data_IF_862940920763
#
_entry.id   IF_862940920763
#
_cell.length_a   1.000
_cell.length_b   1.000
_cell.length_c   1.000
_cell.angle_alpha   90.00
_cell.angle_beta   90.00
_cell.angle_gamma   90.00
#
_symmetry.space_group_name_H-M   'P 1'
#
loop_
_entity.id
_entity.type
_entity.pdbx_description
1 polymer ?
#
# COMPACT_ATOMS: atom_id res chain seq x y z
N UNK A 1 23.46 15.91 -12.53
CA UNK A 1 22.30 17.36 -12.08
C UNK A 1 21.82 17.41 -13.52
N UNK A 2 20.73 17.47 -13.67
CA UNK A 2 20.13 18.34 -14.86
C UNK A 2 19.65 19.85 -14.51
N UNK A 3 19.41 20.80 -15.16
CA UNK A 3 19.50 22.08 -14.80
C UNK A 3 18.41 22.62 -14.23
N UNK A 4 17.85 22.52 -13.30
CA UNK A 4 16.65 23.34 -12.83
C UNK A 4 15.93 24.22 -13.90
N UNK A 5 14.29 23.80 -14.45
CA UNK A 5 13.48 24.81 -15.37
C UNK A 5 13.04 25.52 -14.38
N UNK A 6 13.12 26.66 -15.26
CA UNK A 6 11.83 27.81 -14.82
C UNK A 6 11.24 27.84 -15.72
N UNK A 7 10.04 26.95 -15.56
CA UNK A 7 8.53 27.50 -16.06
C UNK A 7 7.90 29.03 -15.61
N UNK A 8 7.65 29.80 -16.25
CA UNK A 8 6.90 30.92 -15.56
C UNK A 8 6.94 31.25 -14.06
N UNK A 9 8.67 31.34 -13.51
CA UNK A 9 8.85 31.74 -12.33
C UNK A 9 8.58 30.30 -11.43
N UNK A 10 8.65 29.14 -11.75
CA UNK A 10 8.35 28.33 -11.13
C UNK A 10 9.81 27.18 -10.88
N UNK A 11 10.26 26.34 -10.15
CA UNK A 11 11.89 26.05 -10.18
C UNK A 11 11.18 24.25 -9.76
N UNK A 12 11.86 23.86 -10.54
CA UNK A 12 11.65 22.31 -10.37
C UNK A 12 12.80 21.32 -11.40
N UNK A 13 13.40 20.85 -10.57
CA UNK A 13 14.27 19.77 -11.49
C UNK A 13 13.17 18.44 -12.33
N UNK A 14 13.88 18.06 -13.87
CA UNK A 14 13.25 17.16 -14.51
C UNK A 14 13.92 15.99 -13.97
N UNK A 15 13.65 15.15 -13.18
CA UNK A 15 14.71 14.18 -12.84
C UNK A 15 14.88 12.74 -14.13
N UNK A 16 13.76 12.70 -14.63
CA UNK A 16 13.96 12.10 -15.92
C UNK A 16 12.51 12.30 -16.55
N UNK A 17 12.73 12.02 -17.86
CA UNK A 17 11.68 12.57 -18.60
C UNK A 17 11.49 14.45 -19.14
N UNK A 18 10.46 14.51 -19.59
CA UNK A 18 10.61 16.10 -20.13
C UNK A 18 8.69 16.42 -19.62
N UNK A 19 8.01 17.30 -19.17
CA UNK A 19 7.00 18.10 -18.89
C UNK A 19 6.60 17.95 -20.14
N UNK A 20 7.44 19.27 -21.15
CA UNK A 20 6.91 19.39 -22.39
C UNK A 20 6.07 18.20 -23.33
N UNK A 21 7.27 17.04 -23.11
CA UNK A 21 6.86 16.08 -24.19
C UNK A 21 5.60 15.14 -23.74
N UNK A 22 5.58 15.30 -22.09
CA UNK A 22 4.81 14.39 -21.52
C UNK A 22 3.19 15.59 -21.73
N UNK A 23 2.97 16.46 -21.84
CA UNK A 23 1.89 18.03 -22.51
C UNK A 23 1.44 17.44 -24.05
N UNK A 24 2.63 16.96 -25.04
CA UNK A 24 2.40 16.30 -26.40
C UNK A 24 1.94 15.31 -26.59
N UNK A 25 2.12 14.47 -25.15
CA UNK A 25 1.37 13.13 -26.25
C UNK A 25 0.29 12.52 -25.88
N UNK A 26 -0.10 12.01 -26.96
CA UNK A 26 -1.51 11.92 -27.06
C UNK A 26 -1.81 10.62 -26.13
N UNK A 27 -2.92 10.30 -25.47
CA UNK A 27 -3.25 9.57 -24.70
C UNK A 27 -3.54 8.34 -25.58
N UNK A 28 -3.52 7.04 -25.16
CA UNK A 28 -3.11 5.72 -25.31
C UNK A 28 -4.59 5.10 -24.82
N UNK A 29 -5.10 3.77 -25.82
CA UNK A 29 -5.73 2.50 -25.18
C UNK A 29 -5.13 2.50 -23.92
N UNK A 30 -6.24 2.14 -22.67
CA UNK A 30 -5.77 1.38 -21.72
C UNK A 30 -4.82 -0.32 -22.67
N UNK A 31 -3.90 -0.91 -21.51
CA UNK A 31 -3.55 -1.99 -22.04
C UNK A 31 -2.93 -1.99 -23.42
N UNK A 32 -2.62 -0.45 -23.84
CA UNK A 32 -2.18 -0.35 -25.47
C UNK A 32 -0.36 -1.14 -25.37
N UNK A 33 -0.57 -2.34 -26.55
CA UNK A 33 0.88 -2.72 -26.59
C UNK A 33 2.08 -2.14 -26.85
N UNK A 34 2.54 -0.95 -26.52
CA UNK A 34 3.60 0.24 -26.57
C UNK A 34 3.75 0.39 -24.95
N UNK A 35 3.21 0.23 -23.90
CA UNK A 35 2.81 0.24 -22.84
C UNK A 35 3.28 -1.20 -22.36
N UNK A 36 2.11 -1.93 -22.82
CA UNK A 36 2.38 -3.98 -22.17
C UNK A 36 4.05 -4.37 -22.88
N UNK A 37 4.73 -3.92 -23.97
CA UNK A 37 6.19 -4.10 -24.53
C UNK A 37 7.35 -3.44 -23.23
N UNK A 38 7.17 -2.29 -23.26
CA UNK A 38 7.77 -1.54 -22.21
C UNK A 38 7.95 -2.08 -20.88
N UNK A 39 6.44 -2.25 -20.30
CA UNK A 39 6.71 -2.97 -18.79
C UNK A 39 7.10 -4.65 -19.01
N UNK A 40 7.00 -5.29 -20.13
CA UNK A 40 7.44 -6.69 -20.45
C UNK A 40 9.03 -5.74 -20.16
N UNK A 41 9.70 -5.49 -20.98
CA UNK A 41 10.93 -5.35 -20.80
C UNK A 41 11.62 -4.45 -19.77
N UNK A 42 10.82 -4.07 -18.97
CA UNK A 42 11.07 -3.17 -17.62
C UNK A 42 11.25 -4.47 -16.36
N UNK A 43 10.29 -5.30 -16.52
CA UNK A 43 10.16 -6.56 -15.91
C UNK A 43 11.76 -7.53 -15.94
N UNK A 44 12.04 -7.61 -17.22
CA UNK A 44 12.87 -7.88 -17.65
C UNK A 44 14.41 -7.29 -17.02
N UNK A 45 14.35 -6.45 -17.42
CA UNK A 45 15.80 -5.72 -16.69
C UNK A 45 16.00 -5.82 -15.41
N UNK A 46 14.66 -5.34 -14.44
CA UNK A 46 14.58 -5.83 -13.32
C UNK A 46 15.55 -7.18 -12.95
N UNK A 47 15.15 -8.27 -13.51
CA UNK A 47 15.03 -9.17 -13.23
C UNK A 47 16.30 -9.86 -12.96
N UNK A 48 17.29 -9.17 -14.24
CA UNK A 48 18.44 -9.46 -14.77
C UNK A 48 19.39 -8.72 -13.99
N UNK A 49 19.07 -7.90 -13.84
CA UNK A 49 19.92 -7.09 -12.76
C UNK A 49 20.59 -7.58 -11.35
N UNK A 50 21.50 -7.67 -11.14
CA UNK A 50 22.67 -8.22 -9.83
C UNK A 50 22.37 -7.32 -8.53
N UNK A 51 22.06 -6.02 -8.77
CA UNK A 51 21.45 -4.95 -7.48
C UNK A 51 20.25 -5.13 -6.95
N UNK A 52 19.39 -5.36 -7.78
CA UNK A 52 17.58 -5.55 -8.19
C UNK A 52 17.82 -6.77 -6.99
N UNK A 53 18.38 -8.05 -7.41
CA UNK A 53 17.84 -9.50 -6.30
C UNK A 53 18.18 -9.42 -5.09
N UNK A 54 18.62 -8.08 -4.63
CA UNK A 54 18.94 -8.07 -3.01
C UNK A 54 17.89 -6.80 -2.47
N UNK A 55 17.05 -6.26 -3.09
CA UNK A 55 15.65 -5.47 -2.92
C UNK A 55 14.58 -5.94 -3.07
N UNK A 56 14.27 -6.81 -2.00
CA UNK A 56 13.02 -7.87 -1.85
C UNK A 56 11.41 -6.97 -3.10
N UNK A 57 11.41 -5.75 -2.77
CA UNK A 57 10.39 -4.47 -3.24
C UNK A 57 10.49 -4.45 -4.80
N UNK A 58 11.75 -4.16 -4.99
CA UNK A 58 12.00 -4.01 -6.57
C UNK A 58 11.69 -5.50 -7.34
N UNK A 59 12.25 -6.35 -6.63
CA UNK A 59 12.34 -7.60 -7.18
C UNK A 59 10.47 -8.28 -7.34
N UNK A 60 10.12 -8.12 -6.27
CA UNK A 60 8.51 -7.87 -6.35
C UNK A 60 7.41 -6.98 -7.35
N UNK A 61 8.47 -5.40 -7.69
CA UNK A 61 7.86 -4.81 -8.98
C UNK A 61 7.95 -5.73 -9.89
N UNK A 62 9.43 -5.89 -10.31
CA UNK A 62 9.62 -6.39 -11.61
C UNK A 62 8.56 -7.84 -12.04
N UNK A 63 8.45 -8.15 -10.64
CA UNK A 63 7.62 -9.79 -11.08
C UNK A 63 5.76 -9.08 -11.33
N UNK A 64 5.62 -7.91 -10.68
CA UNK A 64 4.24 -7.47 -11.08
C UNK A 64 4.00 -7.16 -12.14
N UNK A 65 5.15 -6.38 -12.73
CA UNK A 65 5.24 -5.91 -14.22
C UNK A 65 5.16 -7.07 -15.67
N UNK A 66 5.15 -8.61 -15.49
CA UNK A 66 5.34 -9.54 -15.86
C UNK A 66 4.33 -9.52 -16.99
N UNK A 67 4.88 -9.99 -18.06
CA UNK A 67 3.76 -9.56 -19.36
C UNK A 67 2.60 -10.50 -18.62
N UNK A 68 2.70 -11.57 -18.33
CA UNK A 68 1.64 -12.52 -18.23
C UNK A 68 0.81 -12.01 -17.25
N UNK A 69 1.03 -11.59 -16.13
CA UNK A 69 0.39 -11.08 -15.04
C UNK A 69 -0.55 -9.33 -15.37
N UNK A 70 0.40 -8.65 -16.61
CA UNK A 70 -0.61 -7.71 -17.17
C UNK A 70 -1.90 -7.76 -17.96
N UNK A 71 -1.44 -9.09 -18.77
CA UNK A 71 -2.70 -9.63 -19.52
C UNK A 71 -3.41 -10.03 -19.03
N UNK A 72 -3.59 -10.80 -17.82
CA UNK A 72 -4.65 -10.84 -17.09
C UNK A 72 -5.09 -10.03 -16.63
N UNK A 73 -4.26 -9.03 -16.14
CA UNK A 73 -5.10 -7.93 -15.71
C UNK A 73 -5.99 -6.93 -16.64
N UNK A 74 -5.79 -7.37 -17.85
CA UNK A 74 -6.47 -6.66 -18.88
C UNK A 74 -7.70 -7.45 -19.08
N UNK A 75 -7.55 -8.49 -18.77
CA UNK A 75 -8.60 -9.55 -19.10
C UNK A 75 -9.66 -9.35 -18.01
N UNK A 76 -9.43 -8.79 -16.85
CA UNK A 76 -10.51 -8.35 -16.18
C UNK A 76 -11.58 -6.88 -16.51
N UNK A 77 -10.69 -6.40 -17.60
CA UNK A 77 -11.66 -5.09 -17.92
C UNK A 77 -12.46 -5.55 -19.73
N UNK A 78 -13.70 -5.45 -19.48
CA UNK A 78 -14.68 -5.37 -20.60
C UNK A 78 -15.25 -3.93 -21.04
N UNK A 79 -14.59 -3.27 -22.20
CA UNK A 79 -14.85 -2.27 -22.91
C UNK A 79 -16.42 -2.15 -23.15
N UNK A 80 -17.25 -1.47 -23.55
CA UNK A 80 -18.46 -1.54 -24.64
C UNK A 80 -18.46 -0.78 -25.49
N UNK A 81 -17.51 0.00 -25.82
CA UNK A 81 -17.18 1.59 -26.62
C UNK A 81 -15.40 1.35 -26.45
N UNK A 82 -14.79 2.03 -27.77
CA UNK A 82 -13.75 2.51 -27.74
C UNK A 82 -13.30 3.72 -26.76
N UNK A 83 -12.41 3.35 -25.73
CA UNK A 83 -12.17 4.05 -24.62
C UNK A 83 -10.36 4.53 -24.92
N UNK A 84 -9.93 5.79 -24.17
CA UNK A 84 -8.38 6.19 -24.25
C UNK A 84 -8.76 7.11 -22.82
N UNK A 85 -7.25 6.92 -22.72
CA UNK A 85 -7.00 7.96 -21.18
C UNK A 85 -7.27 8.94 -21.17
N UNK A 86 -7.59 9.84 -20.09
CA UNK A 86 -7.88 10.72 -19.84
C UNK A 86 -7.33 12.12 -19.98
N UNK A 87 -5.88 11.40 -20.47
CA UNK A 87 -5.09 13.05 -20.79
C UNK A 87 -3.66 12.37 -20.14
N UNK A 88 -3.54 14.29 -18.67
CA UNK A 88 -2.56 13.92 -18.15
C UNK A 88 -2.54 13.32 -16.72
N UNK A 89 -1.83 12.60 -15.99
CA UNK A 89 -1.89 12.43 -14.90
C UNK A 89 -0.91 13.16 -13.93
N UNK A 90 -1.38 13.38 -12.89
CA UNK A 90 0.10 14.22 -11.44
C UNK A 90 -0.25 13.22 -10.77
N UNK A 91 0.68 12.44 -10.40
CA UNK A 91 0.89 11.85 -8.86
C UNK A 91 1.85 12.39 -8.21
N UNK A 92 1.48 12.18 -7.07
CA UNK A 92 1.57 12.94 -5.87
C UNK A 92 1.94 11.65 -4.66
N UNK A 93 3.39 10.84 -5.10
CA UNK A 93 3.33 9.18 -4.16
C UNK A 93 3.81 9.69 -2.67
N UNK A 94 3.61 8.61 -1.67
CA UNK A 94 3.59 8.71 -0.24
C UNK A 94 5.55 8.76 -0.17
N UNK A 95 5.85 9.20 0.74
CA UNK A 95 7.53 9.14 1.64
C UNK A 95 8.01 7.51 1.42
N UNK A 96 7.09 7.55 2.70
CA UNK A 96 7.20 6.07 3.27
C UNK A 96 7.62 4.93 2.91
N UNK A 97 6.90 4.50 1.80
CA UNK A 97 6.36 3.69 1.19
C UNK A 97 7.48 3.83 -0.59
N UNK A 98 9.06 3.57 -0.94
CA UNK A 98 9.63 3.84 -1.56
C UNK A 98 9.71 3.51 -3.02
N UNK A 99 8.97 2.27 -3.62
CA UNK A 99 8.50 1.75 -5.02
C UNK A 99 6.87 2.44 -5.21
N UNK A 100 6.42 3.09 -4.35
CA UNK A 100 5.03 3.30 -4.77
C UNK A 100 4.82 4.25 -5.88
N UNK A 101 6.01 5.19 -6.28
CA UNK A 101 5.52 5.62 -6.85
C UNK A 101 5.78 5.02 -8.82
N UNK A 102 6.39 3.82 -8.36
CA UNK A 102 6.74 3.16 -9.67
C UNK A 102 5.14 2.16 -9.84
N UNK A 103 4.52 1.93 -8.98
CA UNK A 103 3.42 1.18 -9.29
C UNK A 103 2.26 2.61 -9.78
N UNK A 104 2.40 3.34 -8.72
CA UNK A 104 1.33 4.52 -9.57
C UNK A 104 1.85 4.66 -10.74
N UNK A 105 2.98 4.85 -11.31
CA UNK A 105 3.21 5.28 -12.90
C UNK A 105 2.57 4.24 -13.67
N UNK A 106 3.08 3.53 -13.65
CA UNK A 106 2.90 2.11 -13.84
C UNK A 106 0.83 1.74 -14.17
N UNK A 107 0.27 2.14 -13.58
CA UNK A 107 -1.44 2.28 -13.09
C UNK A 107 -1.77 3.39 -14.06
N UNK A 108 -1.09 4.33 -13.90
CA UNK A 108 -1.45 5.57 -14.83
C UNK A 108 -0.76 5.30 -16.62
N UNK A 109 0.18 4.66 -17.00
CA UNK A 109 0.62 4.08 -18.26
C UNK A 109 -0.84 3.21 -18.73
N UNK A 110 -0.69 1.98 -17.76
CA UNK A 110 -1.83 1.13 -18.11
C UNK A 110 -3.66 1.55 -18.81
N UNK A 111 -3.51 2.41 -17.88
CA UNK A 111 -4.70 3.23 -18.32
C UNK A 111 -4.34 4.01 -19.03
N UNK A 112 -3.41 4.38 -20.40
CA UNK A 112 -2.88 5.31 -21.40
C UNK A 112 -3.05 6.53 -21.06
N UNK A 113 -2.60 7.01 -20.13
CA UNK A 113 -2.24 8.31 -20.04
C UNK A 113 -0.73 8.68 -20.09
N UNK A 114 -0.41 9.86 -19.79
CA UNK A 114 0.71 10.55 -19.83
C UNK A 114 0.86 10.98 -18.42
N UNK A 115 2.23 10.78 -17.65
CA UNK A 115 2.33 10.94 -16.63
C UNK A 115 3.52 11.92 -16.02
N UNK A 116 2.87 12.37 -15.09
CA UNK A 116 3.80 13.51 -14.47
C UNK A 116 3.96 13.11 -13.00
N UNK A 117 5.66 12.66 -12.46
CA UNK A 117 5.35 12.38 -10.44
C UNK A 117 6.32 13.27 -10.37
N UNK A 118 5.58 13.63 -8.88
CA UNK A 118 6.31 13.89 -8.22
C UNK A 118 6.99 13.16 -6.91
N UNK A 119 8.29 13.47 -6.67
CA UNK A 119 9.29 13.00 -6.45
C UNK A 119 9.87 13.84 -5.11
N UNK A 120 9.85 12.55 -3.57
CA UNK A 120 9.89 13.19 -2.52
C UNK A 120 11.18 13.70 -2.68
N UNK A 121 11.79 14.63 -1.76
CA UNK A 121 13.15 14.73 -1.20
C UNK A 121 14.13 13.92 -0.36
N UNK A 122 13.61 12.80 -0.34
CA UNK A 122 14.00 11.42 0.37
C UNK A 122 14.76 11.01 -0.67
N UNK A 123 16.21 9.85 -0.57
CA UNK A 123 16.78 9.70 -1.24
C UNK A 123 17.31 8.21 -0.77
N UNK A 124 16.16 7.21 -1.15
CA UNK A 124 16.28 5.98 -1.35
C UNK A 124 17.14 5.68 -2.45
N UNK A 125 18.19 4.02 -1.79
CA UNK A 125 18.70 3.72 -3.08
C UNK A 125 17.82 2.67 -4.06
N UNK A 126 16.95 2.15 -3.56
CA UNK A 126 16.06 1.42 -4.26
C UNK A 126 15.17 2.87 -5.41
N UNK A 127 14.67 3.83 -5.00
CA UNK A 127 14.04 4.94 -5.68
C UNK A 127 15.13 5.23 -6.23
N UNK A 128 16.49 5.23 -6.53
CA UNK A 128 17.62 5.63 -7.44
C UNK A 128 17.64 4.40 -8.37
N UNK A 129 17.59 3.12 -7.95
CA UNK A 129 18.11 2.18 -9.10
C UNK A 129 16.69 1.50 -9.62
N UNK A 130 15.36 2.07 -9.36
CA UNK A 130 14.08 1.84 -10.28
C UNK A 130 14.20 2.82 -11.23
N UNK A 131 14.50 4.22 -10.73
CA UNK A 131 14.52 5.43 -11.36
C UNK A 131 15.68 4.98 -12.93
N UNK A 132 16.73 4.25 -12.50
CA UNK A 132 17.67 4.32 -13.42
C UNK A 132 17.28 2.91 -14.10
N UNK A 133 16.53 2.27 -14.16
CA UNK A 133 16.33 1.16 -14.90
C UNK A 133 15.14 1.57 -15.75
N UNK A 134 14.32 2.44 -15.10
CA UNK A 134 12.70 2.95 -16.03
C UNK A 134 13.59 3.54 -17.41
N UNK A 135 14.32 4.31 -16.73
CA UNK A 135 15.03 5.27 -17.67
C UNK A 135 16.04 4.74 -19.14
N UNK A 136 16.67 3.18 -18.24
CA UNK A 136 17.55 2.91 -18.96
C UNK A 136 16.34 1.85 -20.72
N UNK A 137 15.15 1.86 -19.86
CA UNK A 137 14.45 0.76 -20.82
C UNK A 137 13.55 1.99 -21.48
N UNK A 138 13.27 3.27 -21.24
CA UNK A 138 12.88 4.34 -21.90
C UNK A 138 13.85 4.30 -23.02
N UNK A 139 14.55 4.47 -22.66
CA UNK A 139 16.03 5.42 -23.81
C UNK A 139 15.93 4.37 -24.62
N UNK A 140 15.62 3.20 -24.85
CA UNK A 140 15.26 2.13 -26.39
C UNK A 140 14.44 2.67 -27.10
N UNK A 141 14.73 2.99 -28.71
CA UNK A 141 14.36 3.85 -29.53
C UNK A 141 12.84 3.28 -29.55
N UNK A 142 12.75 1.73 -29.05
CA UNK A 142 11.48 1.16 -29.54
C UNK A 142 10.36 1.27 -28.37
N UNK A 143 10.74 1.94 -27.54
CA UNK A 143 9.96 2.68 -26.18
C UNK A 143 10.06 3.98 -26.50
N UNK A 144 10.07 4.49 -27.57
CA UNK A 144 9.77 6.66 -27.67
C UNK A 144 8.57 6.97 -27.24
N UNK A 145 7.03 6.03 -27.62
CA UNK A 145 6.22 6.75 -27.40
C UNK A 145 5.99 6.74 -25.83
N UNK A 146 6.42 5.41 -25.34
CA UNK A 146 6.18 5.58 -23.79
C UNK A 146 7.03 6.14 -23.04
N UNK A 147 8.45 6.81 -22.93
CA UNK A 147 9.46 7.51 -23.12
C UNK A 147 8.35 9.02 -23.02
N UNK A 148 7.81 9.55 -24.43
CA UNK A 148 7.00 11.19 -24.51
C UNK A 148 6.32 10.37 -23.23
N UNK A 149 5.44 9.54 -22.66
CA UNK A 149 4.33 9.61 -21.61
C UNK A 149 5.10 9.76 -20.67
N UNK A 150 6.44 10.11 -19.95
CA UNK A 150 6.36 10.18 -18.08
C UNK A 150 7.48 11.17 -18.20
N UNK A 151 7.63 11.64 -17.04
CA UNK A 151 8.32 12.67 -16.47
C UNK A 151 8.29 12.44 -14.84
N UNK A 152 9.46 12.45 -14.25
CA UNK A 152 9.90 12.45 -12.65
C UNK A 152 10.13 14.15 -12.63
N UNK A 153 9.66 14.55 -11.43
CA UNK A 153 9.82 15.99 -11.51
C UNK A 153 9.96 15.93 -9.85
N UNK A 154 11.21 16.72 -9.26
CA UNK A 154 11.39 16.62 -7.67
C UNK A 154 11.26 18.40 -7.66
N UNK A 155 10.64 18.71 -6.62
CA UNK A 155 10.49 20.06 -5.80
C UNK A 155 10.19 19.91 -4.66
N UNK A 156 10.87 21.05 -3.78
CA UNK A 156 10.01 21.07 -2.30
C UNK A 156 8.70 21.21 -2.23
N UNK A 157 8.28 21.47 -0.76
CA UNK A 157 6.83 22.15 -0.59
C UNK A 157 6.79 23.23 -0.97
N UNK A 158 6.65 23.56 -2.15
CA UNK A 158 6.12 24.60 -3.25
C UNK A 158 4.64 24.75 -4.13
N UNK A 159 3.96 25.10 -2.98
CA UNK A 159 2.07 24.87 -3.47
C UNK A 159 1.95 25.63 -5.14
N UNK A 160 3.08 26.38 -5.34
CA UNK A 160 2.83 27.45 -6.66
C UNK A 160 3.18 26.55 -7.55
N UNK A 161 4.13 25.35 -7.58
CA UNK A 161 4.30 24.02 -8.55
C UNK A 161 3.62 23.24 -8.26
N UNK A 162 2.78 22.76 -7.25
CA UNK A 162 2.13 21.83 -7.23
C UNK A 162 0.26 22.23 -7.47
N UNK A 163 0.12 23.24 -7.75
CA UNK A 163 -0.93 24.35 -8.50
C UNK A 163 -0.63 24.52 -9.71
N UNK A 164 0.30 24.64 -10.26
CA UNK A 164 0.95 24.92 -11.49
C UNK A 164 0.56 23.02 -12.35
N UNK A 165 0.88 22.03 -11.63
CA UNK A 165 0.59 20.73 -12.18
C UNK A 165 -0.60 20.39 -12.20
N UNK A 166 -1.12 20.67 -10.73
CA UNK A 166 -2.66 20.50 -10.24
C UNK A 166 -3.48 20.80 -11.56
N UNK A 167 -3.31 22.01 -12.28
CA UNK A 167 -3.59 22.99 -13.08
C UNK A 167 -3.70 22.25 -14.30
N UNK A 168 -3.01 21.77 -14.98
CA UNK A 168 -2.58 21.34 -15.73
C UNK A 168 -3.27 19.74 -16.02
N UNK A 169 -3.31 19.22 -14.74
CA UNK A 169 -3.83 17.20 -14.72
C UNK A 169 -5.43 17.42 -15.05
N UNK A 170 -5.85 16.29 -15.98
CA UNK A 170 -6.86 15.29 -15.98
C UNK A 170 -7.27 14.03 -14.98
N UNK A 171 -6.27 14.33 -14.75
CA UNK A 171 -6.29 12.88 -13.11
C UNK A 171 -5.16 13.71 -12.20
N UNK A 172 -5.08 13.57 -10.84
CA UNK A 172 -4.74 13.83 -9.86
C UNK A 172 -4.69 12.51 -9.09
N UNK A 173 -3.28 12.06 -8.56
CA UNK A 173 -3.55 10.45 -7.97
C UNK A 173 -2.60 11.22 -7.10
N UNK A 174 -3.41 11.16 -5.63
CA UNK A 174 -2.88 11.72 -4.43
C UNK A 174 -2.52 10.31 -3.93
N UNK A 175 -1.18 10.46 -3.00
CA UNK A 175 -1.09 9.35 -2.05
C UNK A 175 -0.55 10.01 -0.61
N UNK A 176 -0.71 9.80 0.27
CA UNK A 176 -0.92 10.32 1.36
C UNK A 176 -1.86 10.06 2.93
N UNK A 177 -1.81 11.17 4.13
CA UNK A 177 -2.98 11.37 5.27
C UNK A 177 -3.34 12.01 4.77
N UNK A 178 -4.77 11.94 5.22
CA UNK A 178 -6.02 12.93 5.14
C UNK A 178 -5.58 14.27 5.30
N UNK A 179 -4.73 14.77 6.00
CA UNK A 179 -4.16 16.11 5.97
C UNK A 179 -3.33 16.34 4.15
N UNK A 180 -2.68 15.37 3.69
CA UNK A 180 -1.97 16.25 2.21
C UNK A 180 -2.93 15.88 1.52
N UNK A 181 -4.33 14.90 1.53
CA UNK A 181 -4.98 14.73 0.49
C UNK A 181 -5.68 16.23 0.81
N UNK A 182 -6.67 16.15 1.73
CA UNK A 182 -7.58 17.78 2.05
C UNK A 182 -6.55 19.24 1.48
N UNK A 183 -5.17 18.86 1.82
CA UNK A 183 -4.30 20.28 1.15
C UNK A 183 -3.96 20.00 -0.19
N UNK A 184 -3.94 18.96 -0.96
CA UNK A 184 -3.81 18.61 -2.29
C UNK A 184 -5.24 19.15 -3.05
N UNK A 185 -6.42 18.71 -2.56
CA UNK A 185 -7.78 19.16 -2.72
C UNK A 185 -7.89 20.47 -2.77
N UNK A 186 -7.13 21.52 -1.85
CA UNK A 186 -7.43 22.48 -2.12
C UNK A 186 -6.73 23.27 -2.79
N UNK A 187 -5.98 22.95 -3.71
CA UNK A 187 -5.09 23.46 -5.02
C UNK A 187 -6.29 23.27 -6.32
N UNK A 188 -5.57 24.52 -7.02
CA UNK A 188 -6.82 24.80 -7.92
C UNK A 188 -6.34 23.82 -9.25
N UNK A 189 -7.62 23.38 -9.99
CA UNK A 189 -7.77 22.45 -10.65
C UNK A 189 -8.65 22.70 -11.95
N UNK A 190 -8.46 22.27 -13.00
CA UNK A 190 -9.68 21.98 -14.09
C UNK A 190 -10.93 21.29 -13.41
N UNK A 191 -12.15 22.09 -14.17
CA UNK A 191 -13.55 21.64 -13.65
C UNK A 191 -13.63 20.36 -14.47
N UNK A 192 -13.04 19.48 -14.90
CA UNK A 192 -13.08 18.14 -15.32
C UNK A 192 -12.25 17.62 -14.82
N UNK A 193 -10.77 17.60 -13.53
CA UNK A 193 -10.13 16.86 -12.94
C UNK A 193 -10.88 15.76 -12.47
N UNK A 194 -9.98 14.84 -12.30
CA UNK A 194 -10.69 13.64 -11.63
C UNK A 194 -9.71 13.15 -10.39
N UNK A 195 -10.11 13.37 -8.86
CA UNK A 195 -8.80 13.19 -7.59
C UNK A 195 -8.90 11.52 -7.48
N UNK A 196 -8.14 10.90 -7.59
CA UNK A 196 -7.98 9.11 -7.20
C UNK A 196 -7.39 9.25 -5.77
N UNK A 197 -7.88 9.41 -5.12
CA UNK A 197 -7.01 9.92 -3.70
C UNK A 197 -6.59 8.18 -2.96
N UNK A 198 -5.77 8.09 -2.22
CA UNK A 198 -5.38 6.77 -1.36
C UNK A 198 -5.21 7.39 0.05
N UNK A 199 -6.18 8.17 0.44
CA UNK A 199 -5.47 8.74 1.91
C UNK A 199 -5.48 7.71 3.07
N UNK A 200 -5.23 8.06 4.68
CA UNK A 200 -4.81 7.02 5.55
C UNK A 200 -5.83 6.20 5.96
N UNK A 201 -5.24 5.20 5.83
CA UNK A 201 -5.99 3.34 6.04
C UNK A 201 -5.57 2.67 6.78
N UNK A 202 -6.21 1.75 7.39
CA UNK A 202 -5.89 0.95 8.43
C UNK A 202 -6.82 -0.63 7.97
N UNK A 203 -5.91 -1.64 8.66
CA UNK A 203 -6.76 -2.72 8.33
C UNK A 203 -6.48 -3.64 9.89
N UNK A 204 -8.16 -4.85 9.88
CA UNK A 204 -8.32 -5.49 10.88
C UNK A 204 -8.01 -7.13 10.57
N UNK A 205 -7.51 -8.12 11.24
CA UNK A 205 -8.07 -8.93 11.46
C UNK A 205 -8.99 -9.36 12.64
N UNK A 206 -10.18 -10.26 11.92
CA UNK A 206 -11.20 -10.84 12.98
C UNK A 206 -11.20 -12.66 12.57
N UNK A 207 -10.43 -13.17 13.85
CA UNK A 207 -9.87 -14.49 13.88
C UNK A 207 -10.98 -15.02 14.74
N UNK A 208 -11.66 -15.96 14.63
CA UNK A 208 -12.41 -17.22 15.27
C UNK A 208 -11.42 -17.82 16.15
N UNK A 209 -11.48 -17.71 17.53
CA UNK A 209 -11.01 -17.77 18.42
C UNK A 209 -11.39 -20.09 18.66
N UNK A 210 -12.50 -20.15 18.39
CA UNK A 210 -12.87 -21.51 18.09
C UNK A 210 -11.95 -22.13 17.49
N UNK A 211 -12.19 -21.64 16.19
CA UNK A 211 -11.22 -22.29 15.10
C UNK A 211 -9.92 -22.53 15.27
N UNK A 212 -9.33 -21.71 15.90
CA UNK A 212 -7.70 -21.40 16.50
C UNK A 212 -7.15 -22.40 17.40
N UNK A 213 -8.85 -22.54 18.27
CA UNK A 213 -8.22 -23.35 19.81
C UNK A 213 -8.12 -24.66 19.39
N UNK A 214 -8.63 -24.91 18.23
CA UNK A 214 -9.09 -26.33 17.89
C UNK A 214 -8.57 -27.00 17.08
N UNK A 215 -7.95 -26.12 15.98
CA UNK A 215 -6.85 -26.64 15.25
C UNK A 215 -6.01 -27.63 15.49
N UNK A 216 -5.23 -28.33 14.47
CA UNK A 216 -4.13 -28.92 15.08
C UNK A 216 -2.73 -28.14 14.66
N UNK A 217 -1.76 -29.14 15.07
CA UNK A 217 -0.16 -27.77 15.06
C UNK A 217 -0.08 -27.84 13.60
N UNK A 218 0.10 -28.49 12.45
CA UNK A 218 -0.22 -28.14 11.32
C UNK A 218 -0.90 -27.15 10.78
N UNK A 219 -2.06 -27.50 11.09
CA UNK A 219 -3.15 -26.00 10.67
C UNK A 219 -2.71 -24.97 11.20
N UNK A 220 -2.27 -24.69 12.35
CA UNK A 220 -2.15 -23.91 13.34
C UNK A 220 -0.69 -23.09 12.65
N UNK A 221 0.20 -23.89 12.55
CA UNK A 221 1.11 -23.52 11.51
C UNK A 221 0.91 -22.64 10.43
N UNK A 222 0.00 -23.16 9.53
CA UNK A 222 -0.22 -23.00 7.99
C UNK A 222 -0.97 -21.34 8.61
N UNK A 223 -2.15 -21.46 9.38
CA UNK A 223 -2.31 -20.19 9.84
C UNK A 223 -1.53 -19.18 10.08
N UNK A 224 -0.62 -19.29 10.72
CA UNK A 224 0.83 -18.32 11.48
C UNK A 224 1.42 -17.89 9.86
N UNK A 225 1.50 -18.98 9.02
CA UNK A 225 2.36 -18.51 7.82
C UNK A 225 1.32 -17.41 7.30
N UNK A 226 -0.04 -17.35 7.08
CA UNK A 226 -0.84 -16.49 6.40
C UNK A 226 -1.06 -15.58 7.10
N UNK A 227 -1.03 -15.30 8.56
CA UNK A 227 -1.17 -14.41 9.33
C UNK A 227 0.01 -13.18 9.04
N UNK A 228 1.54 -13.60 8.86
CA UNK A 228 2.68 -13.94 8.98
C UNK A 228 2.76 -12.76 7.28
N UNK A 229 2.28 -13.20 6.34
CA UNK A 229 2.34 -12.58 4.78
C UNK A 229 1.35 -11.32 5.00
N UNK A 230 0.10 -10.97 6.03
CA UNK A 230 -0.88 -9.90 5.90
C UNK A 230 0.19 -9.21 6.79
N UNK A 231 0.51 -9.40 7.67
CA UNK A 231 1.03 -8.56 8.99
C UNK A 231 2.56 -8.21 8.92
N UNK A 232 3.23 -8.81 8.88
CA UNK A 232 4.47 -8.34 8.51
C UNK A 232 5.49 -8.12 7.12
N UNK A 233 4.60 -8.81 5.84
CA UNK A 233 5.31 -8.04 4.88
C UNK A 233 5.49 -6.88 4.19
N UNK A 234 6.41 -5.81 4.31
CA UNK A 234 6.96 -4.58 4.09
C UNK A 234 6.90 -3.91 5.52
N UNK A 235 7.12 -4.43 6.59
CA UNK A 235 6.98 -4.41 7.84
C UNK A 235 5.93 -3.86 8.63
N UNK A 236 4.70 -4.52 7.86
CA UNK A 236 3.68 -3.78 8.92
C UNK A 236 3.28 -2.48 7.87
N UNK A 237 3.93 -2.01 7.23
CA UNK A 237 3.33 -0.45 6.72
C UNK A 237 2.62 -0.49 5.33
N UNK A 238 1.98 -1.22 4.78
CA UNK A 238 1.03 -1.44 4.10
C UNK A 238 -0.28 -0.93 4.77
N UNK A 239 -1.28 -0.32 3.95
CA UNK A 239 -2.27 0.12 4.36
C UNK A 239 -3.48 -1.35 4.38
N UNK A 240 -2.93 -2.60 3.57
CA UNK A 240 -3.37 -3.78 4.05
C UNK A 240 -2.98 -4.49 5.13
N UNK A 241 -1.88 -4.35 5.81
CA UNK A 241 -1.84 -5.46 7.07
C UNK A 241 -2.72 -4.55 8.28
N UNK A 242 -2.93 -5.77 9.35
CA UNK A 242 -3.38 -5.52 10.28
C UNK A 242 -3.06 -5.23 11.45
N UNK A 243 -3.10 -4.09 11.69
CA UNK A 243 -3.13 -3.15 13.43
C UNK A 243 -3.41 -3.48 14.35
N UNK A 244 -4.68 -4.34 14.12
CA UNK A 244 -5.61 -4.82 14.75
C UNK A 244 -5.93 -6.20 14.85
N UNK A 245 -6.42 -7.17 15.87
CA UNK A 245 -7.03 -8.60 16.01
C UNK A 245 -7.52 -8.46 16.65
N UNK A 246 -9.01 -8.78 16.11
CA UNK A 246 -10.29 -9.17 17.06
C UNK A 246 -10.49 -10.23 17.27
N UNK A 247 -10.42 -11.00 18.54
CA UNK A 247 -10.87 -12.15 18.81
C UNK A 247 -12.41 -12.43 18.70
N UNK A 248 -12.83 -13.42 18.06
CA UNK A 248 -14.03 -13.32 17.92
C UNK A 248 -14.22 -15.22 18.62
N UNK A 249 -15.17 -15.09 19.98
CA UNK A 249 -15.75 -15.85 21.06
C UNK A 249 -16.29 -15.90 22.36
N UNK A 250 -15.79 -17.12 23.38
CA UNK A 250 -15.89 -16.51 24.80
C UNK A 250 -14.80 -16.25 25.51
N UNK A 251 -14.26 -15.74 26.39
CA UNK A 251 -13.47 -15.58 27.39
C UNK A 251 -12.48 -16.41 27.42
N UNK A 252 -12.76 -17.97 27.72
CA UNK A 252 -12.10 -19.27 27.64
C UNK A 252 -11.37 -19.14 25.95
N UNK A 253 -12.18 -19.56 25.10
CA UNK A 253 -11.77 -19.79 23.78
C UNK A 253 -10.85 -18.68 22.94
N UNK A 254 -11.08 -17.87 23.74
CA UNK A 254 -9.92 -16.55 23.27
C UNK A 254 -8.72 -16.62 23.78
N UNK A 255 -8.63 -16.60 25.38
CA UNK A 255 -7.56 -17.14 25.74
C UNK A 255 -6.64 -18.40 25.42
N UNK A 256 -7.03 -19.44 25.27
CA UNK A 256 -6.78 -20.37 24.59
C UNK A 256 -5.82 -20.39 23.14
N UNK A 257 -6.47 -19.63 22.47
CA UNK A 257 -6.20 -18.97 21.06
C UNK A 257 -5.23 -18.42 21.01
N UNK A 258 -5.39 -17.25 21.91
CA UNK A 258 -3.83 -16.37 21.81
C UNK A 258 -2.63 -17.09 22.47
N UNK A 259 -3.08 -17.78 23.28
CA UNK A 259 -1.88 -18.78 24.33
C UNK A 259 -1.12 -19.55 22.77
N UNK A 260 -1.71 -20.58 21.66
CA UNK A 260 -1.48 -21.14 20.90
C UNK A 260 -0.84 -20.16 19.54
N UNK A 261 -2.05 -19.38 19.43
CA UNK A 261 -1.47 -18.71 18.05
C UNK A 261 -0.89 -17.75 18.15
N UNK A 262 0.33 -16.55 19.02
CA UNK A 262 1.04 -16.16 19.06
C UNK A 262 2.52 -16.64 18.90
N UNK A 263 2.58 -17.72 19.73
CA UNK A 263 4.02 -18.47 20.07
C UNK A 263 4.39 -19.04 18.40
N UNK A 264 3.13 -19.22 17.60
CA UNK A 264 3.35 -19.89 16.19
C UNK A 264 3.56 -18.71 15.41
N UNK A 265 3.17 -17.61 15.34
CA UNK A 265 3.30 -16.42 14.80
C UNK A 265 4.75 -16.00 15.15
N UNK A 266 5.11 -16.17 16.59
CA UNK A 266 6.52 -15.56 16.43
C UNK A 266 7.15 -16.90 15.92
N UNK A 267 7.20 -17.56 15.96
CA UNK A 267 8.24 -19.02 15.20
C UNK A 267 8.30 -18.95 13.86
N UNK A 268 7.14 -18.70 13.21
CA UNK A 268 7.05 -18.18 11.91
C UNK A 268 8.30 -16.60 11.19
N UNK A 269 7.86 -15.79 12.05
CA UNK A 269 8.64 -14.98 11.92
C UNK A 269 10.29 -15.17 12.38
N UNK A 270 10.57 -15.48 13.21
CA UNK A 270 11.95 -15.64 13.70
C UNK A 270 12.87 -16.71 12.31
N UNK A 271 11.66 -17.55 11.74
CA UNK A 271 12.47 -18.30 11.07
C UNK A 271 12.28 -17.93 9.58
N UNK A 272 11.63 -17.10 9.18
CA UNK A 272 11.64 -16.13 8.11
C UNK A 272 12.96 -15.08 8.21
N UNK A 273 13.32 -14.72 9.14
CA UNK A 273 14.67 -14.11 9.52
C UNK A 273 14.47 -12.47 8.72
N UNK A 274 12.92 -12.04 8.47
CA UNK A 274 12.81 -10.33 8.28
C UNK A 274 12.62 -9.52 9.01
N UNK A 275 12.89 -9.42 10.39
CA UNK A 275 12.75 -8.40 11.42
C UNK A 275 14.31 -7.83 11.45
N UNK A 276 14.46 -6.69 10.94
CA UNK A 276 15.72 -6.07 11.26
C UNK A 276 15.24 -5.36 12.61
N UNK A 277 17.26 -5.57 12.85
CA UNK A 277 17.43 -4.53 14.48
C UNK A 277 16.35 -3.62 14.24
N UNK A 278 16.70 -2.48 13.10
CA UNK A 278 16.05 -1.42 13.08
C UNK A 278 14.65 -1.51 13.25
N UNK A 279 13.92 -2.23 12.88
CA UNK A 279 12.31 -2.76 13.49
C UNK A 279 12.24 -2.70 14.39
N UNK A 280 12.72 -3.30 15.62
CA UNK A 280 12.62 -3.42 16.90
C UNK A 280 12.70 -1.94 17.35
N UNK A 281 13.86 -1.40 16.93
CA UNK A 281 14.15 0.04 17.72
C UNK A 281 12.90 0.65 17.21
N UNK A 282 12.42 0.79 16.02
CA UNK A 282 11.68 2.13 15.24
C UNK A 282 10.08 1.35 16.37
N UNK A 283 9.78 0.05 16.36
CA UNK A 283 8.47 -0.45 17.31
C UNK A 283 8.77 -0.20 18.75
N UNK A 284 9.63 -0.16 19.36
CA UNK A 284 9.99 0.68 20.54
C UNK A 284 9.65 2.40 20.44
N UNK A 285 9.71 3.21 19.72
CA UNK A 285 10.71 4.49 19.50
C UNK A 285 8.66 4.34 19.63
N UNK A 286 7.88 4.14 18.81
CA UNK A 286 6.31 4.18 18.52
C UNK A 286 5.50 3.92 19.57
N UNK A 287 6.68 2.76 20.33
CA UNK A 287 5.29 2.24 21.55
C UNK A 287 5.31 3.72 22.53
N UNK A 288 6.64 3.90 23.03
CA UNK A 288 7.21 4.83 24.22
C UNK A 288 6.01 6.40 23.43
N UNK A 289 6.43 6.76 22.49
CA UNK A 289 5.53 7.68 21.72
C UNK A 289 3.82 7.60 22.11
N UNK A 290 3.72 6.57 21.65
CA UNK A 290 1.89 6.05 22.10
C UNK A 290 1.98 6.12 23.61
N UNK A 291 2.48 5.88 24.18
CA UNK A 291 2.31 5.71 26.03
C UNK A 291 1.97 6.87 26.40
N UNK A 292 2.98 7.82 25.63
CA UNK A 292 2.91 9.51 25.96
C UNK A 292 1.64 9.94 25.69
N UNK A 293 1.96 9.90 24.83
CA UNK A 293 0.63 10.36 23.67
C UNK A 293 -1.01 9.93 23.84
N UNK A 294 -1.27 8.96 24.65
CA UNK A 294 -2.30 8.40 24.53
C UNK A 294 -2.80 7.45 26.47
N UNK A 295 -3.80 7.92 27.24
CA UNK A 295 -3.79 7.02 28.05
C UNK A 295 -5.08 5.84 27.77
N UNK A 296 -5.07 5.16 26.53
CA UNK A 296 -6.26 4.19 26.07
C UNK A 296 -5.46 2.85 26.12
N UNK A 297 -3.95 2.64 26.13
CA UNK A 297 -3.15 1.42 26.57
C UNK A 297 -3.28 1.19 27.91
N UNK A 298 -3.92 0.17 28.09
CA UNK A 298 -3.53 -0.68 29.43
C UNK A 298 -2.64 -1.73 30.19
N UNK A 299 -2.06 -2.54 28.84
CA UNK A 299 -0.83 -3.20 29.03
C UNK A 299 -0.50 -3.40 27.66
N UNK A 300 1.09 -3.84 27.41
CA UNK A 300 1.99 -4.21 26.38
C UNK A 300 2.62 -5.87 26.72
N UNK A 301 2.64 -6.38 25.88
CA UNK A 301 3.03 -8.22 25.74
C UNK A 301 4.05 -8.42 24.91
N UNK A 302 4.81 -9.30 25.26
CA UNK A 302 5.75 -9.43 24.07
C UNK A 302 6.76 -8.79 23.27
N UNK A 303 7.02 -7.29 24.12
CA UNK A 303 7.44 -6.30 23.47
C UNK A 303 8.96 -6.79 22.89
N UNK A 304 9.94 -8.16 23.46
CA UNK A 304 11.18 -8.59 22.79
C UNK A 304 10.83 -9.88 21.76
N UNK A 305 9.28 -10.11 21.86
CA UNK A 305 9.15 -11.32 20.62
C UNK A 305 8.88 -10.53 19.24
N UNK A 306 8.67 -11.47 17.99
CA UNK A 306 8.08 -10.92 16.92
C UNK A 306 6.89 -10.09 16.93
N UNK A 307 5.79 -10.82 17.62
CA UNK A 307 4.66 -9.77 17.78
C UNK A 307 4.28 -9.21 19.36
N UNK A 308 4.80 -7.49 19.12
CA UNK A 308 3.91 -6.59 20.13
C UNK A 308 2.30 -6.96 20.46
N UNK A 309 1.96 -7.34 21.49
CA UNK A 309 0.43 -6.78 21.44
C UNK A 309 -0.07 -5.87 22.52
N UNK A 310 -0.93 -5.35 22.02
CA UNK A 310 -1.41 -4.16 23.01
C UNK A 310 -2.92 -3.91 23.44
N UNK A 311 -3.08 -4.12 24.73
CA UNK A 311 -4.42 -3.87 25.18
C UNK A 311 -4.78 -2.86 25.37
N UNK A 312 -6.16 -2.09 25.33
CA UNK A 312 -6.57 -1.37 25.59
C UNK A 312 -8.06 -1.36 25.85
N UNK A 313 -7.90 0.29 27.04
CA UNK A 313 -9.43 -0.06 28.03
C UNK A 313 -10.76 0.33 26.94
N UNK A 314 -10.59 0.91 26.03
CA UNK A 314 -11.68 1.13 25.18
C UNK A 314 -11.59 0.80 23.63
N UNK A 315 -11.76 -0.21 23.06
CA UNK A 315 -11.67 -0.80 21.87
C UNK A 315 -12.36 -0.14 20.66
N UNK A 316 -13.47 1.00 21.23
CA UNK A 316 -13.61 2.12 20.33
C UNK A 316 -12.94 3.07 19.89
N UNK A 317 -11.86 3.30 20.79
CA UNK A 317 -10.37 4.33 20.62
C UNK A 317 -9.39 3.57 19.99
N UNK A 318 -9.64 2.75 19.81
CA UNK A 318 -8.20 1.79 18.75
C UNK A 318 -7.70 2.63 17.86
N UNK A 319 -8.07 3.31 17.11
CA UNK A 319 -7.96 4.40 15.67
C UNK A 319 -6.36 5.21 16.83
N UNK A 320 -6.38 5.35 17.53
CA UNK A 320 -5.51 7.03 18.07
C UNK A 320 -4.07 6.01 18.55
N UNK A 321 -4.00 4.63 18.24
CA UNK A 321 -3.08 3.91 18.32
C UNK A 321 -2.47 3.16 16.83
N UNK A 322 -3.39 3.42 16.32
CA UNK A 322 -3.59 2.45 14.41
C UNK A 322 -2.39 3.04 13.54
N UNK A 323 -1.44 4.21 14.40
CA UNK A 323 0.40 4.19 14.19
C UNK A 323 0.96 3.16 14.09
N UNK A 324 0.54 2.60 15.47
CA UNK A 324 1.94 0.83 15.76
C UNK A 324 1.92 -0.02 14.61
N UNK A 325 3.19 -0.43 14.70
CA UNK A 325 3.71 -1.31 13.22
C UNK A 325 4.92 -1.69 13.45
N UNK A 326 5.46 -2.44 12.96
CA UNK A 326 7.00 -3.27 12.90
C UNK A 326 6.76 -4.31 13.85
N UNK A 327 5.55 -5.31 13.58
CA UNK A 327 4.81 -6.70 14.33
C UNK A 327 3.68 -6.39 15.39
N UNK A 328 3.61 -5.19 15.88
CA UNK A 328 2.64 -4.65 16.61
C UNK A 328 1.06 -4.64 15.91
N UNK A 329 0.28 -5.70 17.16
CA UNK A 329 -0.90 -5.61 17.03
C UNK A 329 -1.87 -5.24 18.32
N UNK A 330 -2.38 -4.23 17.89
CA UNK A 330 -3.95 -3.93 19.25
C UNK A 330 -4.42 -5.50 19.18
N UNK A 331 -4.90 -5.82 20.05
CA UNK A 331 -5.92 -6.67 20.17
C UNK A 331 -7.17 -5.93 21.00
N UNK A 332 -8.43 -7.04 20.02
CA UNK A 332 -9.72 -6.74 20.97
C UNK A 332 -10.52 -8.16 21.02
N UNK A 333 -11.52 -8.21 21.55
CA UNK A 333 -12.40 -9.37 21.79
C UNK A 333 -14.03 -8.93 21.44
N UNK A 334 -14.35 -9.73 20.81
CA UNK A 334 -15.92 -9.65 20.20
C UNK A 334 -16.84 -10.84 20.60
N UNK A 335 -17.82 -10.80 21.20
CA UNK A 335 -18.57 -12.60 21.54
C UNK A 335 -19.33 -12.86 20.27
N UNK A 336 -19.88 -11.83 19.75
CA UNK A 336 -20.26 -12.62 18.35
C UNK A 336 -19.28 -12.00 16.84
N UNK A 337 -19.00 -12.51 16.02
CA UNK A 337 -18.41 -12.16 14.58
C UNK A 337 -18.90 -10.52 14.10
N UNK A 338 -20.22 -10.26 14.50
CA UNK A 338 -21.43 -8.95 13.99
C UNK A 338 -20.80 -7.82 14.65
N UNK A 339 -20.34 -8.13 16.30
CA UNK A 339 -20.02 -7.15 16.84
C UNK A 339 -18.83 -6.10 16.55
N UNK A 340 -18.38 -6.83 14.89
CA UNK A 340 -17.17 -5.99 14.72
C UNK A 340 -17.48 -5.08 14.13
N UNK A 341 -18.54 -4.33 13.61
CA UNK A 341 -19.29 -3.77 13.30
C UNK A 341 -19.11 -2.35 14.13
N UNK A 342 -18.76 -2.41 15.30
CA UNK A 342 -18.29 -0.73 16.23
C UNK A 342 -17.36 -0.97 16.22
N UNK A 343 -16.21 -1.16 15.92
CA UNK A 343 -15.02 -1.28 14.87
C UNK A 343 -14.65 -0.92 13.82
N UNK A 344 -15.61 -0.71 13.00
CA UNK A 344 -14.98 -0.39 11.30
C UNK A 344 -15.78 1.06 11.27
N UNK A 345 -15.40 1.82 10.22
CA UNK A 345 -15.46 2.73 10.07
C UNK A 345 -14.56 3.02 8.23
N UNK A 346 -14.90 4.18 7.50
CA UNK A 346 -14.51 4.48 6.72
C UNK A 346 -12.85 4.43 6.53
N UNK A 347 -12.00 4.70 7.55
CA UNK A 347 -11.16 4.45 7.53
C UNK A 347 -10.33 2.99 7.38
N UNK A 348 -11.05 1.96 7.69
CA UNK A 348 -10.76 0.30 7.52
C UNK A 348 -10.72 0.09 6.22
N UNK A 349 -9.66 -0.29 5.34
CA UNK A 349 -9.46 -1.19 4.19
C UNK A 349 -9.73 -2.38 4.09
N UNK A 350 -9.56 -3.07 4.90
CA UNK A 350 -9.12 -4.27 4.63
C UNK A 350 -9.73 -5.26 5.93
N UNK A 351 -10.74 -6.14 6.13
CA UNK A 351 -10.79 -6.89 7.02
C UNK A 351 -10.65 -8.27 6.82
N UNK A 352 -9.51 -8.96 7.21
CA UNK A 352 -9.04 -10.46 6.90
C UNK A 352 -9.45 -11.12 7.87
N UNK A 353 -10.08 -12.28 7.35
CA UNK A 353 -11.13 -13.18 8.27
C UNK A 353 -10.28 -14.31 8.32
N UNK A 354 -10.25 -15.43 9.66
CA UNK A 354 -10.04 -16.85 9.85
C UNK A 354 -11.03 -17.57 10.46
N UNK A 355 -11.34 -18.47 10.14
CA UNK A 355 -11.87 -19.74 10.78
C UNK A 355 -13.65 -19.37 10.66
N UNK A 356 -14.03 -18.86 9.69
CA UNK A 356 -15.21 -18.72 9.19
C UNK A 356 -16.03 -19.53 8.48
N UNK A 357 -17.28 -19.81 8.54
CA UNK A 357 -17.80 -20.87 7.77
C UNK A 357 -18.45 -19.65 6.32
N UNK A 358 -19.35 -19.80 5.32
CA UNK A 358 -19.87 -19.00 4.55
C UNK A 358 -20.97 -18.37 5.19
N UNK A 359 -21.93 -19.06 5.53
CA UNK A 359 -22.89 -17.99 5.73
C UNK A 359 -22.72 -17.37 6.84
N UNK A 360 -21.22 -17.04 7.83
CA UNK A 360 -20.92 -16.38 9.34
C UNK A 360 -20.22 -15.00 8.21
N UNK A 361 -19.47 -15.90 7.08
CA UNK A 361 -18.53 -14.69 5.98
C UNK A 361 -19.48 -13.94 5.80
N UNK A 362 -20.56 -14.08 4.86
CA UNK A 362 -21.60 -13.37 4.19
C UNK A 362 -22.47 -12.51 5.29
N UNK A 363 -22.25 -12.36 6.72
CA UNK A 363 -23.41 -11.38 7.76
C UNK A 363 -21.49 -10.52 7.93
N UNK A 364 -20.85 -11.58 8.21
CA UNK A 364 -19.10 -10.20 8.26
C UNK A 364 -19.16 -9.44 7.08
N UNK A 365 -19.59 -9.75 5.64
CA UNK A 365 -19.06 -9.16 4.69
C UNK A 365 -20.35 -8.40 4.51
N UNK A 366 -21.23 -8.37 4.76
CA UNK A 366 -22.31 -7.61 5.14
C UNK A 366 -22.11 -5.88 5.82
N UNK A 367 -21.82 -6.73 7.11
CA UNK A 367 -21.46 -5.42 8.49
C UNK A 367 -19.95 -4.50 8.19
N UNK A 368 -19.27 -5.17 7.07
CA UNK A 368 -18.03 -4.74 6.95
C UNK A 368 -18.40 -3.62 5.82
N UNK A 369 -19.19 -3.85 4.70
CA UNK A 369 -19.93 -2.92 3.83
C UNK A 369 -20.34 -1.47 4.25
N UNK A 370 -21.87 -2.15 5.49
CA UNK A 370 -22.01 -1.01 6.27
C UNK A 370 -21.23 -0.16 7.47
N UNK A 371 -19.91 -0.37 7.86
CA UNK A 371 -18.90 -0.07 8.01
C UNK A 371 -18.53 0.91 7.41
N UNK A 372 -18.28 0.77 6.04
CA UNK A 372 -17.34 1.69 5.07
C UNK A 372 -16.44 0.72 4.24
N UNK A 373 -16.06 -0.92 5.17
CA UNK A 373 -14.54 -1.13 4.34
C UNK A 373 -14.74 -1.69 3.52
N UNK A 374 -13.56 -1.22 2.17
CA UNK A 374 -13.49 -1.32 0.97
C UNK A 374 -13.39 -3.27 0.47
N UNK A 375 -12.85 -3.95 1.09
CA UNK A 375 -12.79 -5.47 1.30
C UNK A 375 -12.88 -6.40 2.16
N UNK A 376 -13.50 -7.54 2.38
CA UNK A 376 -13.31 -8.56 3.35
C UNK A 376 -12.45 -9.72 2.65
N UNK A 377 -11.48 -10.17 3.01
CA UNK A 377 -10.58 -11.19 2.41
C UNK A 377 -10.08 -12.25 3.66
N UNK A 378 -9.70 -13.50 2.82
CA UNK A 378 -9.20 -14.63 3.52
C UNK A 378 -7.58 -14.02 4.38
N UNK A 379 -7.40 -14.14 5.33
CA UNK A 379 -6.33 -13.98 5.82
C UNK A 379 -5.12 -14.40 5.03
N UNK A 380 -4.02 -14.04 4.76
CA UNK A 380 -3.11 -14.19 4.11
C UNK A 380 -3.26 -13.49 2.53
N UNK A 381 -4.23 -13.56 2.26
CA UNK A 381 -4.37 -12.64 0.87
C UNK A 381 -5.13 -10.59 0.84
N UNK A 382 -4.36 -9.95 1.96
CA UNK A 382 -4.27 -8.88 1.92
C UNK A 382 -4.02 -7.90 1.08
N UNK A 383 -2.68 -8.83 0.31
CA UNK A 383 -1.50 -7.99 -0.14
C UNK A 383 -2.08 -8.24 -1.79
N UNK A 384 -3.10 -9.18 -2.19
CA UNK A 384 -3.93 -9.54 -3.71
C UNK A 384 -4.59 -8.45 -4.10
#
# INVERSE_FOLDING_TARGET
>A
MTPSRHENGLEFDEVSGSVTAVLESAPLRPFADPVMSFLGALSTAIMKDRDSRRMPDLVSFGYWCRRANLERMAGRYVFDAPVVGRGLAFHVPPTNVPLNFAYSLVCGLLSGNGNILRMSSVDAIEVRKAIALIDSVLAREEHKAVRDMVCIVRYGHDDRVSAYFSGLANVRIIWGGDATVLHMRSLPTGPRTVDVAFADRTSLALINAAHVSKSSEDELRADAERFYVDGYTFSQNACSSPRMVVWAGDERSVADAKARFWPAVDAVALKRGEIEPIHSMNRLVELCQTLVATNVVTDVHGIQSASARVSISDVTRWQEIASLRFGTFTEATVRNPRDIERLLDQKVQTLGVMGFGSDVLSRIAESAARGGVDRVVPVGAALN
#
